data_IF_405583573341
#
_entry.id   IF_405583573341
#
_cell.length_a   1.000
_cell.length_b   1.000
_cell.length_c   1.000
_cell.angle_alpha   90.00
_cell.angle_beta   90.00
_cell.angle_gamma   90.00
#
_symmetry.space_group_name_H-M   'P 1'
#
loop_
_entity.id
_entity.type
_entity.pdbx_description
1 polymer ?
#
# COMPACT_ATOMS: atom_id res chain seq x y z
N UNK A 1 -23.58 28.73 15.04
CA UNK A 1 -22.05 27.63 15.34
C UNK A 1 -20.56 28.21 15.35
N UNK A 2 -19.96 28.41 16.34
CA UNK A 2 -19.04 28.98 16.01
C UNK A 2 -17.87 28.27 14.97
N UNK A 3 -16.84 28.84 14.28
CA UNK A 3 -16.14 27.85 13.46
C UNK A 3 -15.23 26.44 14.32
N UNK A 4 -14.91 26.74 15.53
CA UNK A 4 -14.41 25.78 16.23
C UNK A 4 -14.96 24.70 16.56
N UNK A 5 -16.30 24.35 16.72
CA UNK A 5 -16.74 22.88 16.46
C UNK A 5 -16.79 22.48 15.11
N UNK A 6 -16.01 22.78 14.18
CA UNK A 6 -16.28 22.75 12.90
C UNK A 6 -14.80 21.32 12.43
N UNK A 7 -13.90 22.35 12.87
CA UNK A 7 -12.39 21.59 12.55
C UNK A 7 -12.34 20.19 13.60
N UNK A 8 -13.05 19.92 14.41
CA UNK A 8 -12.76 18.31 14.88
C UNK A 8 -13.45 17.72 14.36
N UNK A 9 -14.69 17.81 13.73
CA UNK A 9 -15.85 17.07 12.75
C UNK A 9 -14.90 17.02 11.66
N UNK A 10 -14.27 17.79 10.32
CA UNK A 10 -13.43 17.91 9.46
C UNK A 10 -12.52 17.26 9.55
N UNK A 11 -11.94 16.79 10.87
CA UNK A 11 -10.62 16.09 11.18
C UNK A 11 -11.53 14.57 11.59
N UNK A 12 -12.34 14.67 12.22
CA UNK A 12 -12.61 12.74 12.04
C UNK A 12 -13.34 12.43 10.89
N UNK A 13 -13.72 13.59 10.02
CA UNK A 13 -14.49 13.02 8.90
C UNK A 13 -13.21 12.60 7.84
N UNK A 14 -11.64 13.35 7.51
CA UNK A 14 -10.40 13.03 7.17
C UNK A 14 -10.07 11.78 8.17
N UNK A 15 -9.94 11.07 9.28
CA UNK A 15 -9.61 10.26 9.41
C UNK A 15 -10.22 8.97 9.06
N UNK A 16 -11.76 9.18 8.89
CA UNK A 16 -12.43 8.29 8.10
C UNK A 16 -12.38 8.13 6.64
N UNK A 17 -11.86 9.11 5.76
CA UNK A 17 -11.77 8.82 4.69
C UNK A 17 -10.18 8.33 4.47
N UNK A 18 -9.48 8.41 4.92
CA UNK A 18 -7.99 7.71 5.25
C UNK A 18 -7.70 6.08 5.64
N UNK A 19 -9.24 5.98 6.42
CA UNK A 19 -9.75 4.46 7.06
C UNK A 19 -9.87 3.73 5.59
N UNK A 20 -10.79 4.21 5.12
CA UNK A 20 -11.72 3.95 3.99
C UNK A 20 -10.52 3.49 2.69
N UNK A 21 -9.68 4.77 2.38
CA UNK A 21 -8.88 4.48 1.43
C UNK A 21 -7.67 3.05 2.14
N UNK A 22 -6.76 3.33 3.48
CA UNK A 22 -6.32 2.08 3.74
C UNK A 22 -6.89 1.10 3.46
N UNK A 23 -8.01 0.59 3.91
CA UNK A 23 -8.79 -0.36 3.83
C UNK A 23 -9.32 -0.88 2.58
N UNK A 24 -9.27 -0.09 1.05
CA UNK A 24 -9.67 -0.07 0.08
C UNK A 24 -8.70 -0.60 -0.58
N UNK A 25 -7.23 0.02 -0.19
CA UNK A 25 -5.53 -0.60 -1.08
C UNK A 25 -5.13 -2.18 -0.70
N UNK A 26 -5.71 -2.04 0.82
CA UNK A 26 -5.48 -3.13 1.52
C UNK A 26 -6.06 -4.76 0.55
N UNK A 27 -7.33 -3.89 -0.06
CA UNK A 27 -8.20 -5.24 -0.25
C UNK A 27 -7.57 -5.81 -1.86
N UNK A 28 -7.20 -4.51 -2.70
CA UNK A 28 -6.56 -4.71 -3.82
C UNK A 28 -4.87 -4.83 -3.46
N UNK A 29 -4.24 -4.92 -2.71
CA UNK A 29 -2.91 -5.44 -2.56
C UNK A 29 -3.00 -7.38 -2.65
N UNK A 30 -3.88 -7.37 -1.54
CA UNK A 30 -4.22 -8.98 -1.20
C UNK A 30 -4.91 -9.88 -2.74
N UNK A 31 -5.63 -9.12 -3.11
CA UNK A 31 -6.50 -9.14 -4.85
C UNK A 31 -5.30 -9.73 -5.76
N UNK A 32 -4.35 -8.61 -6.09
CA UNK A 32 -3.27 -8.76 -6.73
C UNK A 32 -2.14 -9.82 -6.49
N UNK A 33 -2.14 -10.26 -5.23
CA UNK A 33 -0.87 -10.98 -4.40
C UNK A 33 -1.76 -12.56 -5.10
N UNK A 34 -2.74 -12.65 -4.74
CA UNK A 34 -3.46 -13.66 -5.41
C UNK A 34 -3.53 -14.27 -7.02
N UNK A 35 -3.50 -13.03 -7.68
CA UNK A 35 -3.58 -13.17 -9.42
C UNK A 35 -1.76 -13.15 -9.55
N UNK A 36 -1.03 -12.91 -9.12
CA UNK A 36 0.48 -12.59 -9.45
C UNK A 36 0.59 -14.17 -8.79
N UNK A 37 0.03 -14.60 -7.63
CA UNK A 37 0.77 -16.03 -7.41
C UNK A 37 0.43 -17.41 -7.86
N UNK A 38 -0.53 -16.83 -9.49
CA UNK A 38 -0.74 -18.04 -10.29
C UNK A 38 0.57 -18.13 -11.43
N UNK A 39 1.35 -17.45 -11.21
CA UNK A 39 2.81 -17.30 -12.40
C UNK A 39 3.97 -16.68 -11.13
N UNK A 40 5.07 -17.62 -10.81
CA UNK A 40 6.30 -17.48 -10.31
C UNK A 40 7.17 -16.69 -11.14
N UNK A 41 7.10 -16.71 -12.38
CA UNK A 41 8.14 -15.89 -13.14
C UNK A 41 7.65 -14.77 -12.71
N UNK A 42 5.92 -14.08 -13.24
CA UNK A 42 6.21 -12.33 -13.31
C UNK A 42 5.30 -12.39 -11.99
N UNK A 43 5.46 -12.95 -10.78
CA UNK A 43 5.90 -12.71 -9.11
C UNK A 43 7.30 -12.42 -9.00
N UNK A 44 7.74 -13.03 -9.17
CA UNK A 44 10.03 -12.67 -9.27
C UNK A 44 9.87 -11.84 -9.60
N UNK A 45 9.64 -11.20 -11.05
CA UNK A 45 10.15 -10.20 -11.70
C UNK A 45 9.28 -9.12 -10.94
N UNK A 46 8.23 -8.92 -10.78
CA UNK A 46 7.76 -7.56 -9.88
C UNK A 46 8.03 -7.56 -8.96
N UNK A 47 8.53 -8.39 -7.95
CA UNK A 47 9.52 -8.37 -6.35
C UNK A 47 10.75 -7.77 -6.68
N UNK A 48 11.65 -7.95 -7.97
CA UNK A 48 12.90 -7.18 -8.71
C UNK A 48 12.61 -5.90 -8.79
N UNK A 49 11.16 -5.73 -9.69
CA UNK A 49 11.04 -4.20 -9.81
C UNK A 49 11.45 -3.22 -8.97
N UNK A 50 10.64 -3.58 -7.73
CA UNK A 50 9.91 -2.55 -6.47
C UNK A 50 10.97 -2.81 -6.18
N UNK A 51 12.15 -3.64 -5.44
CA UNK A 51 13.57 -3.16 -5.15
C UNK A 51 14.22 -2.35 -5.45
N UNK A 52 14.25 -1.96 -6.99
CA UNK A 52 14.79 -0.82 -7.63
C UNK A 52 14.46 0.14 -7.77
N UNK A 53 13.07 0.45 -7.63
CA UNK A 53 11.86 1.74 -7.20
C UNK A 53 12.48 2.36 -5.96
N UNK A 54 13.45 3.73 -6.47
CA UNK A 54 13.51 4.81 -5.67
C UNK A 54 12.92 6.07 -5.48
N UNK A 55 13.00 6.99 -4.77
CA UNK A 55 12.62 7.82 -4.90
C UNK A 55 13.34 9.37 -4.65
N UNK A 56 12.61 10.51 -5.65
CA UNK A 56 13.56 11.41 -5.74
C UNK A 56 14.16 12.26 -4.78
N UNK A 57 13.52 12.35 -3.77
CA UNK A 57 13.84 13.37 -2.50
C UNK A 57 14.01 12.61 -1.72
N UNK A 58 14.61 13.38 -0.27
CA UNK A 58 15.08 12.18 0.86
C UNK A 58 13.76 11.63 2.05
N UNK A 59 12.98 13.08 1.84
CA UNK A 59 11.70 12.60 2.43
C UNK A 59 10.43 11.71 1.90
N UNK A 60 10.38 11.57 0.68
CA UNK A 60 9.59 10.30 -0.28
C UNK A 60 9.98 8.94 -0.14
N UNK A 61 11.41 9.18 0.05
CA UNK A 61 12.41 8.01 0.04
C UNK A 61 11.82 7.27 1.62
N UNK A 62 11.76 7.90 2.94
CA UNK A 62 11.60 7.06 3.43
C UNK A 62 9.81 6.26 3.79
N UNK A 63 9.20 7.05 2.47
CA UNK A 63 7.61 6.62 2.55
C UNK A 63 7.58 5.85 1.47
N UNK A 64 8.21 6.21 0.43
CA UNK A 64 8.53 4.67 -0.41
C UNK A 64 8.90 3.62 -0.40
N UNK A 65 10.43 3.90 0.79
CA UNK A 65 10.88 2.05 1.07
C UNK A 65 9.58 1.73 2.30
N UNK A 66 9.13 2.35 2.65
CA UNK A 66 7.87 1.41 4.03
C UNK A 66 6.89 1.05 3.06
N UNK A 67 6.28 1.95 1.59
CA UNK A 67 5.42 1.14 1.06
C UNK A 67 5.64 -0.06 0.32
N UNK A 68 7.03 -0.53 0.04
CA UNK A 68 7.23 -1.35 -0.98
C UNK A 68 7.50 -2.25 -0.15
N UNK A 69 8.50 -2.21 0.72
CA UNK A 69 8.62 -3.45 1.98
C UNK A 69 7.28 -4.14 2.22
N UNK A 70 6.55 -3.17 2.55
CA UNK A 70 5.25 -4.18 2.80
C UNK A 70 4.08 -4.32 1.32
N UNK A 71 4.37 -3.77 0.68
CA UNK A 71 4.23 -4.73 -0.45
C UNK A 71 4.50 -5.86 -1.18
N UNK A 72 5.91 -5.76 -0.90
CA UNK A 72 6.81 -7.28 -1.19
C UNK A 72 6.30 -8.28 0.12
N UNK A 73 6.38 -7.93 1.05
CA UNK A 73 5.70 -8.89 2.48
C UNK A 73 4.18 -9.19 1.86
N UNK A 74 2.97 -8.43 1.14
CA UNK A 74 2.21 -8.85 1.20
C UNK A 74 2.12 -9.85 0.04
N UNK A 75 3.27 -9.84 -0.95
CA UNK A 75 3.32 -10.59 -2.49
C UNK A 75 3.95 -12.13 -1.90
N UNK A 76 4.57 -11.69 -1.08
CA UNK A 76 5.33 -13.01 -0.55
C UNK A 76 4.82 -14.05 0.43
N UNK A 77 3.72 -13.55 1.31
CA UNK A 77 3.01 -13.66 2.15
C UNK A 77 1.50 -14.98 1.54
N UNK A 78 1.70 -14.88 0.02
CA UNK A 78 0.60 -15.91 -0.92
C UNK A 78 1.35 -16.92 -1.76
N UNK A 79 1.56 -17.82 -1.04
CA UNK A 79 2.37 -18.87 -2.10
C UNK A 79 1.94 -19.01 -3.61
N UNK A 80 2.65 -19.77 -4.07
CA UNK A 80 2.80 -20.16 -5.21
C UNK A 80 1.90 -21.42 -4.96
N UNK A 81 1.20 -20.73 -6.66
CA UNK A 81 -0.14 -22.24 -6.26
C UNK A 81 0.69 -22.99 -7.89
N UNK A 82 1.17 -24.50 -7.05
CA UNK A 82 2.01 -25.56 -7.38
C UNK A 82 1.30 -25.90 -8.59
#
# INVERSE_FOLDING_TARGET
MTDETKLPQLLEHMVLNLRMIYARATLVEKALAHIIAENDGLKSDIIKQLQVVNAANERDKIDLEQARIHLIDVFNSVPAKK
#
